data_IF_924642097293
#
_entry.id   IF_924642097293
#
_cell.length_a   1.000
_cell.length_b   1.000
_cell.length_c   1.000
_cell.angle_alpha   90.00
_cell.angle_beta   90.00
_cell.angle_gamma   90.00
#
_symmetry.space_group_name_H-M   'P 1'
#
loop_
_entity.id
_entity.type
_entity.pdbx_description
1 polymer ?
#
# COMPACT_ATOMS: atom_id res chain seq x y z
N UNK A 1 13.69 -14.99 -14.75
CA UNK A 1 12.42 -14.37 -14.17
C UNK A 1 11.92 -14.61 -15.54
N UNK A 2 11.12 -15.50 -16.08
CA UNK A 2 10.17 -14.67 -17.11
C UNK A 2 8.86 -13.97 -16.88
N UNK A 3 9.00 -13.20 -17.58
CA UNK A 3 8.21 -12.34 -17.36
C UNK A 3 6.42 -11.88 -18.65
N UNK A 4 5.51 -11.48 -18.53
CA UNK A 4 4.41 -11.26 -19.22
C UNK A 4 4.67 -9.51 -18.86
N UNK A 5 4.59 -8.81 -19.77
CA UNK A 5 3.97 -7.37 -19.58
C UNK A 5 2.51 -7.04 -19.93
N UNK A 6 1.48 -5.93 -19.37
CA UNK A 6 0.22 -5.88 -19.67
C UNK A 6 0.29 -4.72 -19.66
N UNK A 7 -0.79 -3.84 -21.05
CA UNK A 7 -1.02 -2.63 -20.81
C UNK A 7 -2.55 -2.21 -21.09
N UNK A 8 -2.85 -1.24 -20.45
CA UNK A 8 -4.35 -0.87 -20.35
C UNK A 8 -5.02 -1.20 -21.16
N UNK A 9 -5.02 -0.48 -22.82
CA UNK A 9 -5.66 -0.47 -24.22
C UNK A 9 -5.76 -1.80 -24.23
N UNK A 10 -4.70 -2.82 -24.20
CA UNK A 10 -4.93 -4.62 -24.93
C UNK A 10 -5.62 -5.22 -23.75
N UNK A 11 -5.00 -4.92 -21.80
CA UNK A 11 -5.40 -6.29 -21.28
C UNK A 11 -6.23 -5.44 -19.93
N UNK A 12 -6.59 -4.31 -20.02
CA UNK A 12 -7.52 -4.07 -19.07
C UNK A 12 -6.77 -3.28 -17.36
N UNK A 13 -5.71 -3.79 -17.66
CA UNK A 13 -4.30 -3.17 -16.59
C UNK A 13 -3.43 -2.92 -16.95
N UNK A 14 -2.73 -2.61 -16.29
CA UNK A 14 -0.96 -2.08 -16.09
C UNK A 14 -0.43 -3.02 -15.34
N UNK A 15 0.53 -3.96 -15.86
CA UNK A 15 0.96 -5.12 -14.73
C UNK A 15 2.27 -5.25 -15.69
N UNK A 16 2.83 -6.25 -14.66
CA UNK A 16 4.17 -7.24 -14.90
C UNK A 16 3.67 -8.39 -14.05
N UNK A 17 3.88 -9.25 -14.88
CA UNK A 17 3.87 -11.35 -14.35
C UNK A 17 5.63 -11.62 -14.32
N UNK A 18 5.52 -12.07 -12.86
CA UNK A 18 6.69 -12.68 -13.06
C UNK A 18 6.44 -14.06 -12.76
N UNK A 19 6.65 -14.97 -13.40
CA UNK A 19 6.55 -16.53 -13.47
C UNK A 19 7.73 -16.80 -12.06
N UNK A 20 7.18 -17.93 -10.72
CA UNK A 20 8.06 -18.25 -10.12
C UNK A 20 8.58 -19.51 -10.46
N UNK A 21 9.80 -19.84 -10.45
CA UNK A 21 10.81 -21.04 -11.26
C UNK A 21 9.86 -22.13 -11.20
N UNK A 22 9.55 -22.26 -9.57
CA UNK A 22 8.86 -23.26 -9.11
C UNK A 22 7.62 -23.06 -9.44
N UNK A 23 6.83 -24.65 -9.89
CA UNK A 23 5.54 -24.50 -9.84
C UNK A 23 4.60 -24.30 -8.74
N UNK A 24 3.74 -23.25 -8.61
CA UNK A 24 2.42 -22.84 -8.15
C UNK A 24 1.70 -22.37 -8.63
N UNK A 25 0.41 -22.23 -7.93
CA UNK A 25 -0.76 -21.54 -8.21
C UNK A 25 -1.29 -20.37 -7.32
N UNK A 26 -0.14 -20.33 -6.50
CA UNK A 26 -0.83 -19.00 -5.48
C UNK A 26 -0.11 -17.82 -6.19
N UNK A 27 -0.22 -16.44 -6.23
CA UNK A 27 0.26 -15.48 -6.62
C UNK A 27 0.02 -13.96 -5.89
N UNK A 28 1.04 -13.47 -5.68
CA UNK A 28 0.90 -12.13 -5.05
C UNK A 28 0.35 -10.72 -5.83
N UNK A 29 -0.45 -10.42 -5.74
CA UNK A 29 -0.74 -8.94 -6.38
C UNK A 29 -0.29 -8.03 -5.73
N UNK A 30 0.79 -7.41 -6.08
CA UNK A 30 1.85 -6.15 -5.64
C UNK A 30 1.97 -5.11 -6.19
N UNK A 31 1.21 -3.98 -5.19
CA UNK A 31 1.11 -3.17 -5.60
C UNK A 31 2.06 -1.80 -5.27
N UNK A 32 2.97 -1.73 -6.79
CA UNK A 32 4.17 -1.21 -6.43
C UNK A 32 4.59 -0.06 -6.68
N UNK A 33 3.84 1.02 -6.73
CA UNK A 33 4.18 2.61 -6.97
C UNK A 33 3.60 2.88 -8.70
N UNK A 34 4.31 3.34 -8.93
CA UNK A 34 4.37 3.69 -10.69
C UNK A 34 5.03 2.93 -11.88
N UNK A 35 5.78 2.22 -11.18
CA UNK A 35 6.18 0.98 -12.37
C UNK A 35 6.17 -0.23 -12.13
N UNK A 36 5.51 -0.84 -12.42
CA UNK A 36 5.42 -2.27 -11.82
C UNK A 36 6.67 -3.11 -12.77
N UNK A 37 7.33 -2.57 -13.45
CA UNK A 37 9.11 -3.60 -13.70
C UNK A 37 9.96 -2.51 -13.26
N UNK A 38 9.70 -1.72 -12.20
CA UNK A 38 10.71 -1.02 -11.79
C UNK A 38 11.71 -1.87 -11.16
N UNK A 39 13.27 -1.22 -10.07
CA UNK A 39 13.78 -2.16 -9.60
C UNK A 39 13.00 -2.68 -8.15
N UNK A 40 12.59 -1.82 -7.58
CA UNK A 40 11.63 -1.83 -6.50
C UNK A 40 10.64 -3.29 -6.51
N UNK A 41 10.10 -3.05 -7.71
CA UNK A 41 8.76 -4.27 -8.07
C UNK A 41 9.72 -5.54 -8.21
N UNK A 42 10.89 -5.38 -8.82
CA UNK A 42 11.84 -6.47 -8.93
C UNK A 42 12.17 -7.06 -7.75
N UNK A 43 12.76 -6.26 -6.96
CA UNK A 43 12.79 -6.50 -5.25
C UNK A 43 11.88 -7.50 -4.59
N UNK A 44 10.79 -7.19 -4.92
CA UNK A 44 9.37 -7.34 -4.43
C UNK A 44 8.84 -8.92 -4.91
N UNK A 45 9.23 -9.00 -6.17
CA UNK A 45 8.88 -10.25 -6.93
C UNK A 45 9.72 -11.32 -6.81
N UNK A 46 10.99 -10.50 -6.05
CA UNK A 46 12.27 -11.84 -5.51
C UNK A 46 11.89 -11.90 -4.48
N UNK A 47 11.37 -11.41 -3.64
CA UNK A 47 10.72 -11.75 -2.24
C UNK A 47 10.00 -13.16 -1.92
N UNK A 48 9.07 -12.41 -3.12
CA UNK A 48 7.71 -13.37 -3.02
C UNK A 48 8.11 -14.74 -3.76
N UNK A 49 9.18 -15.06 -4.60
CA UNK A 49 9.36 -15.74 -5.50
C UNK A 49 10.00 -17.19 -4.12
N UNK A 50 11.14 -16.33 -3.10
CA UNK A 50 11.36 -17.25 -1.91
C UNK A 50 10.15 -17.53 -1.25
N UNK A 51 9.37 -16.93 -1.19
CA UNK A 51 7.88 -17.28 -0.28
C UNK A 51 7.05 -18.29 -1.33
N UNK A 52 7.67 -18.93 -2.29
CA UNK A 52 7.05 -19.66 -3.42
C UNK A 52 5.38 -19.14 -3.94
N UNK A 53 5.73 -17.64 -4.32
CA UNK A 53 4.77 -17.43 -5.10
C UNK A 53 4.80 -16.72 -6.46
N UNK A 54 3.94 -16.69 -7.24
CA UNK A 54 3.83 -16.00 -8.68
C UNK A 54 3.43 -14.47 -8.17
N UNK A 55 3.95 -13.60 -9.23
CA UNK A 55 3.75 -12.35 -8.81
C UNK A 55 2.97 -11.58 -9.87
N UNK A 56 2.06 -10.75 -9.84
CA UNK A 56 1.57 -9.45 -10.38
C UNK A 56 1.98 -8.38 -10.00
N UNK A 57 2.70 -7.54 -10.53
CA UNK A 57 2.88 -5.91 -10.02
C UNK A 57 2.21 -5.78 -10.80
N UNK A 58 1.14 -4.60 -10.57
CA UNK A 58 0.50 -3.54 -10.40
C UNK A 58 0.80 -2.19 -10.61
N UNK A 59 0.62 -1.41 -11.44
CA UNK A 59 0.53 -0.14 -11.28
C UNK A 59 -0.37 0.61 -12.05
N UNK A 60 -0.56 1.94 -11.93
CA UNK A 60 -1.87 3.15 -12.32
C UNK A 60 -1.64 3.20 -13.17
N UNK A 61 -0.38 3.59 -14.22
CA UNK A 61 -0.32 3.38 -15.77
C UNK A 61 1.65 3.41 -15.82
N UNK A 62 2.12 3.55 -16.81
CA UNK A 62 3.26 2.80 -16.97
C UNK A 62 4.51 4.45 -16.71
N UNK A 63 4.79 4.07 -15.20
CA UNK A 63 5.78 5.06 -15.22
C UNK A 63 4.58 6.39 -14.54
N UNK A 64 3.63 6.48 -14.30
CA UNK A 64 2.32 6.84 -13.61
C UNK A 64 1.92 6.61 -12.31
N UNK A 65 1.94 7.38 -11.31
CA UNK A 65 1.36 7.06 -9.75
C UNK A 65 -0.19 7.91 -9.48
N UNK A 66 -0.40 8.21 -10.37
CA UNK A 66 -1.80 9.25 -10.48
C UNK A 66 -3.03 8.43 -10.01
N UNK A 67 -3.28 8.70 -9.10
CA UNK A 67 -5.28 7.92 -8.77
C UNK A 67 -6.12 9.18 -8.62
N UNK A 68 -6.31 9.19 -9.49
CA UNK A 68 -7.63 9.42 -10.17
C UNK A 68 -8.81 9.06 -10.32
N UNK A 69 -9.90 8.35 -9.35
CA UNK A 69 -11.01 7.29 -9.50
C UNK A 69 -10.71 6.20 -10.64
N UNK A 70 -9.00 5.79 -9.26
CA UNK A 70 -8.62 4.58 -10.20
C UNK A 70 -9.74 3.39 -9.69
N UNK A 71 -9.60 2.77 -11.29
CA UNK A 71 -10.80 1.68 -10.85
C UNK A 71 -10.26 0.06 -10.26
N UNK A 72 -11.18 -0.01 -9.11
CA UNK A 72 -10.33 -1.80 -8.97
C UNK A 72 -10.77 -2.81 -9.48
N UNK A 73 -12.01 -2.82 -10.48
CA UNK A 73 -11.67 -3.85 -11.58
C UNK A 73 -10.90 -3.63 -12.20
N UNK A 74 -9.57 -3.07 -12.37
CA UNK A 74 -8.50 -3.68 -12.98
C UNK A 74 -7.54 -4.50 -12.17
N UNK A 75 -8.11 -4.95 -11.19
CA UNK A 75 -7.57 -5.72 -10.08
C UNK A 75 -8.19 -7.12 -10.08
N UNK A 76 -9.74 -6.76 -10.54
CA UNK A 76 -10.71 -8.27 -10.81
C UNK A 76 -10.34 -8.91 -12.39
N UNK A 77 -10.11 -8.37 -13.35
CA UNK A 77 -9.83 -7.91 -14.52
C UNK A 77 -8.40 -9.18 -14.29
N UNK A 78 -7.57 -8.08 -13.78
CA UNK A 78 -6.10 -9.10 -13.63
C UNK A 78 -6.06 -10.30 -12.72
N UNK A 79 -7.40 -10.68 -11.50
CA UNK A 79 -7.47 -12.01 -10.95
C UNK A 79 -7.89 -12.98 -12.49
N UNK A 80 -8.53 -12.77 -13.25
CA UNK A 80 -9.46 -12.99 -14.67
C UNK A 80 -8.63 -13.30 -15.01
N UNK A 81 -7.70 -13.06 -15.49
CA UNK A 81 -6.61 -13.18 -16.44
C UNK A 81 -5.26 -14.53 -16.04
N UNK A 82 -5.36 -14.35 -14.05
CA UNK A 82 -4.87 -15.36 -13.34
C UNK A 82 -4.97 -16.61 -13.49
N UNK A 83 -6.16 -16.76 -13.16
CA UNK A 83 -7.08 -17.90 -13.16
C UNK A 83 -7.06 -18.88 -14.44
N UNK A 84 -7.03 -17.94 -15.65
CA UNK A 84 -7.04 -18.69 -17.65
C UNK A 84 -5.53 -19.42 -17.47
N UNK A 85 -4.84 -18.60 -16.24
CA UNK A 85 -3.43 -19.07 -16.33
C UNK A 85 -2.63 -19.71 -15.04
N UNK A 86 -3.82 -20.48 -14.48
CA UNK A 86 -3.75 -21.68 -13.64
C UNK A 86 -3.25 -21.16 -12.00
N UNK A 87 -3.35 -20.01 -12.03
CA UNK A 87 -3.54 -19.52 -10.65
C UNK A 87 -4.76 -19.26 -9.97
N UNK A 88 -4.92 -20.02 -8.59
CA UNK A 88 -5.98 -20.36 -8.11
C UNK A 88 -6.13 -19.50 -6.57
N UNK A 89 -4.90 -19.17 -6.33
CA UNK A 89 -5.01 -18.35 -4.91
C UNK A 89 -4.06 -17.23 -4.39
N UNK A 90 -5.25 -15.99 -4.48
CA UNK A 90 -4.68 -14.78 -4.52
C UNK A 90 -4.46 -14.30 -3.22
N UNK A 91 -3.31 -13.49 -3.74
CA UNK A 91 -3.01 -12.47 -2.23
C UNK A 91 -2.77 -11.05 -2.58
N UNK A 92 -3.03 -9.95 -2.02
CA UNK A 92 -2.68 -8.72 -2.24
C UNK A 92 -1.91 -7.80 -1.44
N UNK A 93 -1.20 -7.04 -1.74
CA UNK A 93 -0.14 -6.32 -0.91
C UNK A 93 0.15 -5.21 -1.40
N UNK A 94 0.04 -3.59 -0.54
CA UNK A 94 0.55 -2.84 -0.53
C UNK A 94 0.82 -1.65 0.12
N UNK A 95 1.56 -1.21 0.31
CA UNK A 95 1.76 -0.13 0.89
C UNK A 95 1.51 1.71 0.43
N UNK A 96 1.19 2.63 1.91
CA UNK A 96 0.83 3.46 1.99
C UNK A 96 -0.36 4.29 0.89
N UNK A 97 -0.12 4.68 0.03
CA UNK A 97 -1.88 4.76 -0.92
C UNK A 97 -2.29 3.61 -1.52
N UNK A 98 -1.41 3.11 -2.00
CA UNK A 98 -1.84 1.88 -2.71
C UNK A 98 -1.79 0.40 -1.51
N UNK A 99 -1.25 0.69 -0.50
CA UNK A 99 -1.46 0.10 1.14
C UNK A 99 -3.15 0.29 1.22
N UNK A 100 -4.02 1.04 0.70
CA UNK A 100 -5.11 1.66 1.20
C UNK A 100 -6.14 0.93 -0.24
N UNK A 101 -5.47 1.40 -1.04
CA UNK A 101 -6.01 0.13 -2.18
C UNK A 101 -6.45 -0.67 -2.64
N UNK A 102 -4.99 -1.96 -1.52
CA UNK A 102 -4.68 -2.75 -1.38
C UNK A 102 -6.55 -3.58 -0.39
N UNK A 103 -6.27 -2.52 0.62
CA UNK A 103 -7.72 -2.84 1.47
C UNK A 103 -8.90 -3.26 1.12
N UNK A 104 -8.91 -1.54 -0.09
CA UNK A 104 -10.45 -1.29 -0.83
C UNK A 104 -10.32 -2.54 -1.92
N UNK A 105 -9.24 -3.13 -2.76
CA UNK A 105 -9.79 -3.92 -3.25
C UNK A 105 -9.84 -5.54 -3.01
N UNK A 106 -9.25 -5.79 -1.94
CA UNK A 106 -9.87 -6.85 -1.12
C UNK A 106 -11.56 -7.01 -0.61
N UNK A 107 -12.06 -5.71 -0.36
CA UNK A 107 -13.27 -5.45 0.56
C UNK A 107 -14.39 -5.76 -0.73
N UNK A 108 -13.75 -5.74 -1.66
CA UNK A 108 -14.39 -5.86 -2.54
C UNK A 108 -14.65 -7.18 -3.94
N UNK A 109 -13.63 -7.59 -3.52
CA UNK A 109 -13.30 -8.74 -4.59
C UNK A 109 -12.85 -9.96 -3.64
N UNK A 110 -13.76 -11.15 -3.61
CA UNK A 110 -14.10 -11.81 -2.52
C UNK A 110 -12.67 -12.74 -3.09
N UNK A 111 -12.19 -13.00 -4.30
CA UNK A 111 -11.49 -13.34 -4.52
C UNK A 111 -9.90 -13.89 -3.66
N UNK A 112 -9.52 -12.56 -3.21
CA UNK A 112 -8.50 -12.28 -2.36
C UNK A 112 -8.93 -12.81 -0.98
N UNK A 113 -8.04 -13.89 -0.72
CA UNK A 113 -8.06 -14.64 0.77
C UNK A 113 -6.55 -14.22 1.60
N UNK A 114 -5.54 -13.27 1.26
CA UNK A 114 -4.61 -12.76 1.85
C UNK A 114 -4.60 -11.46 1.20
N UNK A 115 -4.45 -10.70 2.22
CA UNK A 115 -4.14 -9.00 2.27
C UNK A 115 -3.19 -8.41 3.24
N UNK A 116 -2.33 -7.85 2.57
CA UNK A 116 -1.79 -6.75 3.36
C UNK A 116 -1.46 -5.42 3.01
N UNK A 117 -2.27 -4.74 4.02
CA UNK A 117 -1.89 -3.55 4.58
C UNK A 117 -1.27 -2.86 5.10
N UNK A 118 0.31 -1.99 4.50
CA UNK A 118 1.18 -1.70 5.17
C UNK A 118 1.02 -0.42 5.31
N UNK A 119 0.94 0.28 6.28
CA UNK A 119 1.30 2.02 6.70
C UNK A 119 -0.18 2.33 5.76
N UNK A 120 -1.69 1.66 5.53
CA UNK A 120 -2.27 2.16 5.12
C UNK A 120 -3.14 3.13 5.66
N UNK A 121 -4.06 3.82 5.18
CA UNK A 121 -5.04 4.49 5.76
C UNK A 121 -6.36 3.61 5.52
N UNK A 122 -7.10 4.03 6.95
CA UNK A 122 -8.72 3.54 7.00
C UNK A 122 -9.76 4.41 5.97
N UNK A 123 -9.41 5.19 5.33
CA UNK A 123 -9.83 6.08 4.19
C UNK A 123 -9.29 6.01 3.04
N UNK A 124 -11.33 5.63 2.02
CA UNK A 124 -10.25 6.54 0.66
C UNK A 124 -10.33 7.97 1.04
N UNK A 125 -9.48 8.31 -0.04
CA UNK A 125 -8.61 9.85 -0.04
C UNK A 125 -9.06 10.43 -1.15
N UNK A 126 -9.17 11.99 -1.47
CA UNK A 126 -9.33 12.66 -2.58
C UNK A 126 -8.38 12.16 -3.32
N UNK A 127 -8.61 12.33 -4.59
CA UNK A 127 -7.70 11.64 -5.82
C UNK A 127 -6.73 12.47 -6.27
N UNK A 128 -5.46 12.42 -6.80
CA UNK A 128 -4.81 12.65 -7.04
C UNK A 128 -3.85 12.72 -8.35
N UNK A 129 -3.36 13.68 -9.12
CA UNK A 129 -2.15 13.20 -10.05
C UNK A 129 -0.58 13.21 -9.56
N UNK A 130 0.35 12.41 -10.73
CA UNK A 130 1.53 12.91 -10.21
C UNK A 130 1.68 13.74 -10.93
N UNK A 131 2.28 15.03 -9.53
CA UNK A 131 2.55 16.52 -10.21
C UNK A 131 3.90 15.98 -10.47
N UNK A 132 4.63 17.02 -11.61
CA UNK A 132 6.33 17.10 -11.99
C UNK A 132 6.51 18.91 -12.40
N UNK A 133 5.32 19.79 -11.68
CA UNK A 133 5.23 20.66 -11.71
C UNK A 133 5.42 21.08 -10.45
N UNK A 134 6.37 22.55 -10.34
CA UNK A 134 6.94 23.34 -9.04
C UNK A 134 7.75 22.30 -7.66
N UNK A 135 8.19 21.00 -8.46
CA UNK A 135 8.50 20.17 -7.83
C UNK A 135 7.44 19.53 -6.65
N UNK A 136 6.50 19.58 -7.05
CA UNK A 136 4.90 19.10 -6.58
C UNK A 136 5.03 17.43 -6.64
N UNK A 137 4.99 16.70 -5.77
CA UNK A 137 5.04 15.20 -6.34
C UNK A 137 3.58 14.81 -6.77
N UNK A 138 2.85 15.20 -5.62
CA UNK A 138 0.92 14.75 -5.86
C UNK A 138 0.56 16.33 -6.16
N UNK A 139 -0.60 16.04 -6.84
CA UNK A 139 -1.45 17.24 -7.60
C UNK A 139 -3.18 16.94 -6.87
N UNK A 140 -3.30 16.84 -6.06
CA UNK A 140 -5.05 17.27 -5.06
C UNK A 140 -5.34 17.53 -6.81
N UNK A 141 -6.93 16.69 -7.06
CA UNK A 141 -7.68 16.74 -8.07
C UNK A 141 -9.02 16.98 -7.35
N UNK A 142 -9.68 18.41 -7.67
CA UNK A 142 -10.92 18.57 -6.55
C UNK A 142 -11.62 17.60 -7.13
N UNK A 143 -12.87 16.93 -6.37
CA UNK A 143 -14.25 16.29 -6.64
C UNK A 143 -13.45 15.23 -7.46
N UNK A 144 -12.45 14.47 -7.14
CA UNK A 144 -12.06 12.75 -7.52
C UNK A 144 -11.70 12.53 -6.24
N UNK A 145 -12.10 11.06 -6.22
CA UNK A 145 -11.48 9.70 -5.24
C UNK A 145 -9.95 9.21 -6.16
N UNK A 146 -9.64 9.12 -4.89
CA UNK A 146 -8.35 8.23 -5.08
C UNK A 146 -8.86 7.16 -6.18
N UNK A 147 -10.00 6.16 -5.96
CA UNK A 147 -10.41 4.90 -6.21
C UNK A 147 -11.90 5.37 -6.45
N UNK A 148 -12.28 4.05 -7.59
CA UNK A 148 -13.78 3.77 -8.11
C UNK A 148 -13.97 2.25 -7.87
N UNK A 149 -15.31 2.19 -8.39
CA UNK A 149 -15.82 0.33 -8.03
C UNK A 149 -16.76 0.72 -9.33
N UNK A 150 -16.44 -0.09 -9.99
CA UNK A 150 -18.04 -0.74 -10.83
C UNK A 150 -18.22 0.85 -12.04
N UNK A 151 -17.46 1.53 -12.10
CA UNK A 151 -17.12 2.77 -12.80
C UNK A 151 -17.73 4.29 -12.21
N UNK A 152 -17.98 4.22 -10.79
CA UNK A 152 -18.50 5.25 -9.58
C UNK A 152 -17.21 5.42 -8.47
N UNK A 153 -17.01 6.47 -8.46
CA UNK A 153 -16.12 7.40 -7.37
C UNK A 153 -16.67 6.43 -5.96
N UNK A 154 -15.33 5.79 -5.22
CA UNK A 154 -15.59 5.67 -4.01
C UNK A 154 -16.14 6.73 -3.25
N UNK A 155 -16.21 6.85 -2.18
CA UNK A 155 -16.89 7.96 -0.91
C UNK A 155 -15.27 8.14 -0.68
N UNK A 156 -15.17 9.31 -0.35
CA UNK A 156 -13.79 9.94 0.41
C UNK A 156 -13.80 10.94 0.97
N UNK A 157 -12.91 11.51 1.81
CA UNK A 157 -12.36 12.06 2.56
C UNK A 157 -11.51 13.12 1.82
N UNK A 158 -11.86 14.92 1.56
CA UNK A 158 -11.01 15.46 0.91
C UNK A 158 -10.23 15.86 1.29
N UNK A 159 -9.29 16.55 0.86
CA UNK A 159 -7.91 17.62 1.32
C UNK A 159 -8.57 19.09 1.73
N UNK A 160 -8.26 19.35 2.98
CA UNK A 160 -8.45 20.55 3.43
C UNK A 160 -7.62 21.70 2.49
N UNK A 161 -6.35 21.45 2.21
CA UNK A 161 -5.33 21.89 1.53
C UNK A 161 -5.08 21.42 -0.17
N UNK A 162 -5.44 22.18 -0.90
CA UNK A 162 -5.45 22.23 -2.23
C UNK A 162 -3.92 23.14 -2.90
N UNK A 163 -3.66 22.84 -4.61
CA UNK A 163 -2.76 23.20 -4.70
C UNK A 163 -2.51 24.50 -5.33
N UNK A 164 -1.85 25.51 -4.02
CA UNK A 164 -0.58 24.70 -4.01
C UNK A 164 -0.45 24.60 -3.01
N UNK A 165 -1.16 25.14 -2.07
CA UNK A 165 -1.07 25.04 -0.21
C UNK A 165 -0.88 24.15 0.48
N UNK A 166 -1.12 22.69 -0.53
CA UNK A 166 -0.99 21.01 -0.26
C UNK A 166 0.70 21.04 -0.50
N UNK A 167 1.11 21.65 -1.19
CA UNK A 167 2.54 21.17 -1.35
C UNK A 167 3.14 22.29 -0.44
N UNK A 168 2.96 23.42 -0.34
CA UNK A 168 3.88 24.56 0.47
C UNK A 168 3.51 24.23 2.16
N UNK A 169 2.30 23.26 2.44
CA UNK A 169 1.92 22.85 4.02
C UNK A 169 2.95 21.57 3.88
N UNK A 170 3.02 20.78 2.97
CA UNK A 170 4.51 19.60 2.83
C UNK A 170 5.74 19.88 3.10
N UNK A 171 6.33 21.59 2.60
CA UNK A 171 7.48 21.73 2.85
C UNK A 171 7.73 22.55 3.78
N UNK A 172 6.83 23.27 4.53
CA UNK A 172 6.50 23.51 6.05
C UNK A 172 6.95 22.65 7.05
N UNK A 173 6.17 21.55 7.08
CA UNK A 173 6.24 20.30 7.81
C UNK A 173 7.72 19.55 8.17
N UNK A 174 7.72 19.80 6.62
CA UNK A 174 9.60 18.71 6.16
C UNK A 174 10.57 20.06 6.85
N UNK A 175 10.68 20.59 6.93
CA UNK A 175 11.91 22.10 7.02
C UNK A 175 12.37 22.09 8.59
N UNK A 176 13.35 21.33 8.64
CA UNK A 176 13.74 20.83 10.19
C UNK A 176 13.51 19.61 11.14
N UNK A 177 12.39 19.27 9.92
CA UNK A 177 11.89 17.80 10.49
C UNK A 177 13.18 16.65 10.86
N UNK A 178 14.07 16.64 10.05
CA UNK A 178 14.75 15.38 9.86
C UNK A 178 14.58 13.99 9.44
N UNK A 179 13.28 14.06 8.79
CA UNK A 179 13.01 13.64 7.62
C UNK A 179 13.10 13.98 6.39
N UNK A 180 13.12 13.11 5.46
CA UNK A 180 13.10 13.51 3.85
C UNK A 180 12.05 13.90 3.38
N UNK A 181 10.86 13.88 4.17
CA UNK A 181 9.79 14.40 3.50
C UNK A 181 8.44 14.11 4.56
N UNK A 182 7.70 14.90 5.34
CA UNK A 182 6.65 14.86 6.33
C UNK A 182 5.48 15.27 5.77
N UNK A 183 4.43 14.91 5.56
CA UNK A 183 3.10 15.50 5.51
C UNK A 183 1.90 15.18 5.90
N UNK A 184 2.04 14.88 7.46
CA UNK A 184 0.91 14.19 8.03
C UNK A 184 -0.22 15.58 8.62
N UNK A 185 0.59 16.64 8.62
CA UNK A 185 -0.22 18.04 8.81
C UNK A 185 -1.99 18.01 7.40
N UNK A 186 -1.22 17.32 6.36
CA UNK A 186 -1.96 17.33 5.18
C UNK A 186 -3.43 16.32 5.93
N UNK A 187 -3.26 14.81 6.37
CA UNK A 187 -4.09 14.08 6.76
C UNK A 187 -4.72 14.81 7.99
N UNK A 188 -4.11 14.96 9.45
CA UNK A 188 -4.67 15.37 9.87
C UNK A 188 -5.54 16.44 9.59
N UNK A 189 -5.17 17.80 9.25
CA UNK A 189 -6.32 18.95 9.50
C UNK A 189 -7.49 18.74 8.21
N UNK A 190 -7.10 17.83 7.51
CA UNK A 190 -8.21 16.95 6.74
C UNK A 190 -9.32 16.42 7.75
N UNK A 191 -8.83 15.74 8.25
CA UNK A 191 -10.02 15.28 9.08
C UNK A 191 -10.56 15.82 10.42
N UNK A 192 -9.62 17.19 10.41
CA UNK A 192 -9.91 17.88 11.76
C UNK A 192 -11.14 18.67 11.11
N UNK A 193 -11.20 18.62 9.91
CA UNK A 193 -12.04 20.09 9.38
C UNK A 193 -13.57 19.19 9.24
N UNK A 194 -14.08 18.15 9.47
CA UNK A 194 -15.36 17.79 9.84
C UNK A 194 -15.38 16.01 9.92
N UNK A 195 -16.50 15.71 10.59
CA UNK A 195 -16.45 14.26 10.62
C UNK A 195 -17.03 13.62 9.48
N UNK A 196 -15.47 12.35 9.44
CA UNK A 196 -16.12 11.70 8.52
C UNK A 196 -17.58 11.04 8.37
N UNK A 197 -17.82 10.24 7.62
CA UNK A 197 -19.09 9.27 7.18
C UNK A 197 -18.64 8.06 7.23
N UNK A 198 -19.54 7.13 7.51
CA UNK A 198 -19.24 5.31 7.46
C UNK A 198 -18.37 5.12 6.07
N UNK A 199 -18.96 5.83 4.91
CA UNK A 199 -18.92 5.51 3.78
C UNK A 199 -17.42 5.95 3.12
N UNK A 200 -16.91 6.88 3.77
CA UNK A 200 -15.33 6.97 3.23
C UNK A 200 -14.52 6.22 3.89
N UNK A 201 -14.90 5.60 4.89
CA UNK A 201 -14.40 4.04 5.90
C UNK A 201 -14.04 3.09 4.88
N UNK A 202 -13.10 2.66 4.47
CA UNK A 202 -12.83 1.20 3.83
C UNK A 202 -13.39 0.60 4.14
N UNK A 203 -14.75 -0.87 3.98
CA UNK A 203 -15.33 -1.70 4.95
C UNK A 203 -14.24 -2.97 4.63
N UNK A 204 -13.12 -3.02 5.35
CA UNK A 204 -12.66 -3.94 5.68
C UNK A 204 -13.02 -5.48 6.49
N UNK A 205 -14.33 -5.49 7.05
CA UNK A 205 -15.41 -6.43 7.88
C UNK A 205 -15.81 -6.98 6.70
N UNK A 206 -15.44 -6.56 5.47
CA UNK A 206 -15.61 -7.11 4.19
C UNK A 206 -14.48 -8.16 3.61
N UNK A 207 -13.12 -8.28 4.02
CA UNK A 207 -12.03 -8.87 3.70
C UNK A 207 -12.53 -10.08 4.17
N UNK A 208 -11.92 -11.21 3.20
CA UNK A 208 -12.09 -12.72 3.33
C UNK A 208 -10.47 -13.33 3.85
N UNK A 209 -10.97 -14.49 4.73
CA UNK A 209 -9.26 -14.81 4.74
C UNK A 209 -8.58 -14.35 5.71
N UNK A 210 -7.19 -14.22 5.58
CA UNK A 210 -6.10 -13.49 6.06
C UNK A 210 -6.21 -11.97 6.03
N UNK A 211 -6.10 -11.53 7.51
CA UNK A 211 -5.85 -9.50 6.63
C UNK A 211 -4.40 -9.26 7.96
N UNK A 212 -3.14 -8.48 7.56
CA UNK A 212 -2.45 -8.19 8.48
C UNK A 212 -2.25 -6.83 8.06
N UNK A 213 -2.83 -6.36 9.01
CA UNK A 213 -2.59 -4.41 8.91
C UNK A 213 -1.13 -3.90 10.04
N UNK A 214 -0.18 -3.70 9.33
CA UNK A 214 0.96 -3.02 9.71
C UNK A 214 0.65 -1.36 9.95
N UNK A 215 0.79 -0.78 11.27
CA UNK A 215 1.74 0.66 11.11
C UNK A 215 2.50 1.14 12.17
N UNK A 216 3.16 2.36 12.00
CA UNK A 216 3.93 3.15 12.90
C UNK A 216 3.55 3.95 13.64
N UNK A 217 3.83 4.56 14.74
CA UNK A 217 3.28 6.23 15.13
C UNK A 217 4.07 7.15 14.94
N UNK A 218 5.75 6.67 14.44
CA UNK A 218 6.66 7.73 13.87
C UNK A 218 6.60 7.87 12.57
N UNK A 219 5.62 7.57 11.91
CA UNK A 219 4.99 7.46 10.64
C UNK A 219 4.92 9.38 10.39
N UNK A 220 6.36 9.28 9.47
CA UNK A 220 5.97 11.00 9.35
C UNK A 220 5.26 11.46 8.05
N UNK A 221 4.56 10.68 7.27
CA UNK A 221 3.59 11.02 6.08
C UNK A 221 2.47 11.09 6.32
N UNK A 222 1.72 9.88 7.17
CA UNK A 222 0.40 9.90 8.02
C UNK A 222 0.50 9.22 9.14
N UNK A 223 -0.69 9.24 9.49
CA UNK A 223 -0.56 8.98 11.19
C UNK A 223 -1.14 7.28 10.87
N UNK A 224 -0.47 6.19 10.67
CA UNK A 224 -0.81 5.08 10.01
C UNK A 224 -0.99 4.13 11.62
N UNK A 225 -0.09 4.41 12.37
CA UNK A 225 -0.45 3.70 13.48
C UNK A 225 -1.83 3.82 14.31
N UNK A 226 -2.71 5.15 13.90
CA UNK A 226 -4.05 5.78 14.35
C UNK A 226 -4.67 5.15 13.58
N UNK A 227 -4.56 4.90 11.96
CA UNK A 227 -5.16 4.28 11.14
C UNK A 227 -5.58 2.85 11.57
N UNK A 228 -4.63 2.22 11.80
CA UNK A 228 -4.30 0.66 12.23
C UNK A 228 -5.02 0.30 13.48
N UNK A 229 -5.16 1.34 14.67
CA UNK A 229 -6.08 1.10 15.68
C UNK A 229 -7.54 1.62 15.57
N UNK A 230 -7.65 2.38 14.20
CA UNK A 230 -9.12 2.43 13.93
C UNK A 230 -9.51 1.13 13.52
N UNK A 231 -8.75 0.67 12.72
CA UNK A 231 -9.29 -0.38 12.02
C UNK A 231 -9.27 -1.39 12.61
N UNK A 232 -8.15 -2.00 13.49
CA UNK A 232 -8.68 -3.28 14.74
C UNK A 232 -10.27 -2.62 15.64
N UNK A 233 -10.32 -1.57 15.88
CA UNK A 233 -11.25 -0.84 16.41
C UNK A 233 -12.55 -1.76 15.72
N UNK A 234 -12.57 -1.16 14.68
CA UNK A 234 -13.86 -1.24 13.62
C UNK A 234 -14.02 -3.07 13.13
N UNK A 235 -12.97 -3.59 13.21
CA UNK A 235 -12.85 -5.38 13.55
C UNK A 235 -13.50 -5.82 14.25
N UNK A 236 -13.07 -5.39 15.59
CA UNK A 236 -13.99 -5.66 17.00
C UNK A 236 -15.17 -5.42 17.32
N UNK A 237 -15.96 -4.35 16.34
CA UNK A 237 -17.69 -3.92 17.12
C UNK A 237 -18.15 -4.24 15.70
N UNK A 238 -17.72 -4.66 14.94
CA UNK A 238 -18.26 -5.09 13.10
C UNK A 238 -18.60 -6.83 13.05
N UNK A 239 -19.34 -7.06 12.79
CA UNK A 239 -19.38 -9.16 12.54
C UNK A 239 -18.14 -8.86 10.90
N UNK A 240 -17.16 -9.92 11.08
CA UNK A 240 -16.45 -10.37 9.69
C UNK A 240 -16.11 -11.92 9.93
N UNK A 241 -15.35 -12.06 9.02
CA UNK A 241 -15.27 -13.58 8.54
C UNK A 241 -14.20 -13.89 8.68
N UNK A 242 -12.66 -12.64 8.48
CA UNK A 242 -11.61 -12.60 8.27
C UNK A 242 -10.58 -12.85 9.71
N UNK A 243 -9.22 -13.76 9.53
CA UNK A 243 -8.59 -14.09 10.40
C UNK A 243 -7.93 -12.45 10.45
N UNK A 244 -7.55 -11.72 11.25
CA UNK A 244 -6.58 -10.68 11.28
C UNK A 244 -5.60 -10.27 12.46
N UNK A 245 -4.95 -9.55 12.24
CA UNK A 245 -3.62 -9.03 12.92
C UNK A 245 -3.00 -7.49 12.50
N UNK A 246 -3.63 -7.01 13.87
CA UNK A 246 -3.42 -5.77 13.42
C UNK A 246 -2.11 -5.03 14.37
N UNK A 247 -1.41 -4.51 14.00
CA UNK A 247 -0.24 -3.82 14.81
C UNK A 247 0.49 -2.53 14.29
N UNK A 248 0.15 -1.80 15.37
CA UNK A 248 0.82 -0.23 15.42
C UNK A 248 2.39 -0.51 16.41
N UNK A 249 3.18 -0.42 15.55
CA UNK A 249 4.21 -0.54 15.92
C UNK A 249 4.92 1.40 17.04
N UNK A 250 5.85 1.52 17.64
CA UNK A 250 5.90 2.36 17.97
C UNK A 250 7.41 3.58 17.49
N UNK A 251 8.13 2.30 17.15
CA UNK A 251 9.27 2.98 16.34
C UNK A 251 9.28 2.32 14.54
N UNK A 252 8.72 2.51 13.47
CA UNK A 252 9.01 1.57 12.35
C UNK A 252 9.24 2.65 11.04
N UNK A 253 8.71 3.57 11.22
CA UNK A 253 9.10 4.66 9.99
C UNK A 253 7.55 4.57 9.14
N UNK A 254 7.71 5.47 7.98
CA UNK A 254 6.67 5.01 6.91
C UNK A 254 6.77 3.55 6.01
N UNK A 255 8.07 3.41 5.69
CA UNK A 255 9.06 2.26 5.15
C UNK A 255 8.90 0.83 6.41
N UNK A 256 7.82 0.17 6.59
CA UNK A 256 7.32 -0.87 7.01
C UNK A 256 7.88 -2.12 6.29
N UNK A 257 8.13 -2.07 5.58
CA UNK A 257 8.43 -3.59 4.89
C UNK A 257 9.57 -4.35 5.05
N UNK A 258 9.02 -5.66 4.90
CA UNK A 258 10.06 -6.72 5.45
C UNK A 258 11.85 -6.84 5.20
N UNK A 259 12.15 -6.95 6.31
CA UNK A 259 13.43 -6.64 6.13
C UNK A 259 13.95 -7.18 5.02
N UNK A 260 14.60 -8.37 5.14
CA UNK A 260 14.90 -9.63 4.12
C UNK A 260 14.02 -9.04 2.69
N UNK A 261 12.92 -8.32 2.04
CA UNK A 261 12.64 -7.83 1.02
C UNK A 261 13.40 -6.33 1.05
N UNK A 262 13.88 -5.69 1.90
CA UNK A 262 15.13 -4.57 1.39
C UNK A 262 16.05 -4.76 1.62
N UNK A 263 16.44 -6.07 1.94
CA UNK A 263 17.80 -6.66 1.50
C UNK A 263 18.18 -6.56 0.39
N UNK A 264 17.42 -7.40 -0.12
CA UNK A 264 17.28 -7.77 -1.46
C UNK A 264 17.57 -6.37 -2.51
N UNK A 265 16.82 -5.38 -2.28
CA UNK A 265 17.20 -3.55 -2.91
C UNK A 265 18.61 -3.07 -2.72
N UNK A 266 18.70 -3.70 -1.10
CA UNK A 266 19.88 -2.43 -0.42
C UNK A 266 20.57 -3.52 0.53
N UNK A 267 21.69 -4.48 0.23
CA UNK A 267 22.59 -5.63 0.67
C UNK A 267 23.15 -5.18 1.88
N UNK A 268 23.85 -4.32 1.33
CA UNK A 268 24.71 -3.41 2.55
C UNK A 268 24.15 -2.23 2.68
N UNK A 269 24.54 -1.68 3.73
CA UNK A 269 24.35 -0.05 4.12
C UNK A 269 22.88 -0.07 4.44
N UNK A 270 21.95 -0.64 4.52
CA UNK A 270 20.29 -0.52 4.61
C UNK A 270 19.94 0.24 5.90
N UNK A 271 20.53 0.16 6.95
CA UNK A 271 20.29 0.57 7.99
C UNK A 271 21.11 2.62 8.22
N UNK A 272 22.24 2.62 7.15
CA UNK A 272 22.77 3.75 6.93
C UNK A 272 22.13 4.74 6.17
N UNK A 273 21.73 3.91 4.80
CA UNK A 273 20.53 4.73 4.03
C UNK A 273 19.41 5.37 4.75
N UNK A 274 18.34 4.47 5.34
CA UNK A 274 17.28 4.72 6.62
C UNK A 274 17.77 5.99 7.27
N UNK A 275 18.74 5.96 7.96
CA UNK A 275 18.52 6.94 8.76
C UNK A 275 18.77 8.37 7.98
N UNK A 276 19.11 8.87 6.82
CA UNK A 276 19.19 9.74 6.30
C UNK A 276 18.29 9.83 5.48
N UNK A 277 16.86 9.23 5.55
CA UNK A 277 15.30 9.00 5.01
C UNK A 277 14.22 9.63 6.07
N UNK A 278 14.66 9.04 7.13
CA UNK A 278 13.83 9.16 8.25
C UNK A 278 14.57 9.20 9.63
N UNK A 279 14.36 10.40 10.48
CA UNK A 279 14.28 10.97 11.71
C UNK A 279 14.25 9.61 12.61
N UNK A 280 12.96 9.05 13.14
CA UNK A 280 13.13 8.16 13.64
C UNK A 280 13.79 7.06 13.61
N UNK A 281 14.47 6.96 11.96
CA UNK A 281 15.26 5.40 11.64
C UNK A 281 16.94 5.82 12.43
N UNK A 282 17.02 7.06 12.52
CA UNK A 282 18.50 7.59 13.09
C UNK A 282 18.21 7.84 14.12
N UNK A 283 17.27 8.09 15.22
CA UNK A 283 16.77 8.29 16.43
C UNK A 283 16.50 7.32 17.42
N UNK A 284 15.74 5.95 16.77
CA UNK A 284 15.93 4.65 16.92
C UNK A 284 16.04 3.28 15.84
N UNK A 285 17.41 3.15 15.74
CA UNK A 285 17.60 2.49 14.23
C UNK A 285 17.65 0.56 15.01
N UNK A 286 17.84 0.21 16.37
CA UNK A 286 17.29 -1.30 16.70
C UNK A 286 15.80 -1.46 16.63
N UNK A 287 15.48 -0.62 17.25
CA UNK A 287 13.96 -0.79 17.28
C UNK A 287 13.07 -0.61 15.67
N UNK A 288 13.69 0.33 14.85
CA UNK A 288 12.79 0.61 13.82
C UNK A 288 13.29 -1.16 12.85
N UNK A 289 14.63 -1.34 13.39
CA UNK A 289 14.73 -2.75 12.32
C UNK A 289 14.52 -4.16 13.27
N UNK A 290 14.37 -4.19 14.50
CA UNK A 290 13.29 -5.31 15.15
C UNK A 290 12.24 -5.30 14.35
N UNK A 291 11.35 -4.23 13.99
CA UNK A 291 10.23 -3.92 13.38
C UNK A 291 10.13 -4.51 12.32
N UNK A 292 10.89 -4.51 11.69
CA UNK A 292 11.07 -5.05 10.18
C UNK A 292 11.31 -5.75 10.19
N UNK A 293 12.21 -6.83 10.89
CA UNK A 293 12.14 -8.47 11.60
C UNK A 293 11.07 -8.77 11.44
N UNK A 294 10.57 -8.11 12.77
CA UNK A 294 8.73 -8.92 13.10
C UNK A 294 7.66 -8.67 12.09
N UNK A 295 7.75 -7.81 11.09
CA UNK A 295 6.95 -7.74 10.19
C UNK A 295 7.71 -8.79 8.86
N UNK A 296 8.33 -9.42 8.65
CA UNK A 296 9.36 -10.07 7.56
C UNK A 296 8.48 -11.91 8.31
N UNK A 297 8.73 -11.50 9.82
CA UNK A 297 8.71 -13.27 10.28
C UNK A 297 7.02 -13.18 10.29
N UNK A 298 6.33 -11.94 10.36
CA UNK A 298 4.40 -12.43 10.05
C UNK A 298 3.91 -12.35 9.26
N UNK A 299 4.40 -11.54 7.84
CA UNK A 299 4.22 -12.02 6.60
C UNK A 299 4.53 -13.17 5.78
N UNK A 300 5.50 -13.69 6.15
CA UNK A 300 6.11 -15.37 5.73
C UNK A 300 5.37 -16.13 6.25
N UNK A 301 4.98 -15.80 7.84
CA UNK A 301 4.21 -16.65 8.40
C UNK A 301 2.44 -16.49 7.88
N UNK A 302 2.26 -15.79 7.52
CA UNK A 302 0.87 -15.86 7.15
C UNK A 302 0.53 -15.98 5.28
N UNK A 303 1.86 -16.09 5.21
CA UNK A 303 1.72 -16.49 3.25
C UNK A 303 2.12 -18.12 3.43
N UNK A 304 2.95 -18.60 4.38
CA UNK A 304 3.23 -19.93 4.74
C UNK A 304 1.62 -20.81 5.49
N UNK A 305 0.91 -20.05 6.18
CA UNK A 305 -0.55 -20.29 6.41
C UNK A 305 -1.54 -20.86 5.59
N UNK A 306 -1.39 -19.38 4.89
CA UNK A 306 -2.62 -19.72 3.53
C UNK A 306 -1.97 -20.11 2.64
N UNK A 307 -1.17 -20.63 1.65
CA UNK A 307 -0.46 -21.75 0.71
C UNK A 307 -0.97 -23.32 1.42
#
# INVERSE_FOLDING_TARGET
MKKQFFELGRDGFWGTYYENPEKTDAVMIGLFGDDSNSYMAKCGAKWCHRQGLNVLAMSPGKKDYSHVNYPLDRVETAIQWLKEHGNHKFAIMGMSTVGMQALAAAAYIPDITLTFGLTASDFVWQGFEQGKKDGCREWPVPGTSTLSWRGEPLPYMPFVYQHPQYWQKIQEETKGSGDFERSTVIFRDSEATREHTEEEMIPIERIHGRLILIGADDDGLWEAGKYVRRMDQRLKEKPHECIYDAVAYEHGTHFVLPESMLRIALPVGLKFVLRFVFKAAKEYPNECEATRKDIDRRLSEAIREWK
#
